data_IF_466716222957
#
_entry.id   IF_466716222957
#
_cell.length_a   1.000
_cell.length_b   1.000
_cell.length_c   1.000
_cell.angle_alpha   90.00
_cell.angle_beta   90.00
_cell.angle_gamma   90.00
#
_symmetry.space_group_name_H-M   'P 1'
#
loop_
_entity.id
_entity.type
_entity.pdbx_description
1 polymer ?
#
# COMPACT_ATOMS: atom_id res chain seq x y z
N UNK A 1 0.46 13.45 15.75
CA UNK A 1 0.35 12.58 14.78
C UNK A 1 1.07 11.54 14.27
N UNK A 2 0.79 10.68 13.66
CA UNK A 2 1.95 9.42 13.40
C UNK A 2 1.53 8.70 11.70
N UNK A 3 2.86 7.54 11.27
CA UNK A 3 2.24 7.56 10.22
C UNK A 3 1.26 6.11 10.66
N UNK A 4 0.35 6.36 9.57
CA UNK A 4 -1.14 5.56 9.51
C UNK A 4 -1.25 5.23 8.13
N UNK A 5 -0.87 4.01 7.68
CA UNK A 5 -1.22 3.30 6.78
C UNK A 5 -2.05 2.16 6.03
N UNK A 6 -2.61 2.40 4.69
CA UNK A 6 -3.55 1.24 4.26
C UNK A 6 -3.44 0.92 3.22
N UNK A 7 -3.74 -0.38 3.53
CA UNK A 7 -4.39 -1.55 2.09
C UNK A 7 -5.37 -2.04 2.20
N UNK A 8 -6.06 -1.23 0.92
CA UNK A 8 -7.93 -1.33 0.06
C UNK A 8 -7.72 -1.42 -1.24
N UNK A 9 -8.98 -1.88 -1.84
CA UNK A 9 -9.16 -2.55 -2.71
C UNK A 9 -10.13 -1.38 -3.36
N UNK A 10 -10.10 -1.23 -4.99
CA UNK A 10 -11.38 -0.51 -5.72
C UNK A 10 -11.43 -1.67 -7.05
N UNK A 11 -12.78 -1.59 -7.15
CA UNK A 11 -12.83 -1.28 -9.19
C UNK A 11 -12.32 -1.66 -9.42
N UNK A 12 -11.33 -2.17 -10.60
CA UNK A 12 -10.47 -2.46 -11.56
C UNK A 12 -11.46 -1.34 -12.63
N UNK A 13 -12.55 -1.53 -12.95
CA UNK A 13 -13.07 -0.64 -14.16
C UNK A 13 -12.83 0.70 -13.50
N UNK A 14 -12.88 1.44 -12.36
CA UNK A 14 -13.05 2.82 -11.65
C UNK A 14 -11.38 2.97 -11.57
N UNK A 15 -10.26 2.33 -11.61
CA UNK A 15 -9.07 2.11 -11.22
C UNK A 15 -8.19 2.99 -12.78
N UNK A 16 -8.96 1.75 -13.90
CA UNK A 16 -8.49 1.45 -15.11
C UNK A 16 -7.22 1.20 -15.28
N UNK A 17 -5.81 1.37 -16.42
CA UNK A 17 -4.46 1.40 -15.56
C UNK A 17 -3.67 1.77 -15.28
N UNK A 18 -4.41 3.33 -14.76
CA UNK A 18 -3.23 3.59 -13.49
C UNK A 18 -3.02 3.28 -12.29
N UNK A 19 -1.90 3.81 -12.48
CA UNK A 19 -0.77 2.93 -11.21
C UNK A 19 -0.21 3.54 -10.05
N UNK A 20 -0.35 5.08 -9.99
CA UNK A 20 -0.75 6.01 -8.91
C UNK A 20 -1.19 7.49 -8.81
N UNK A 21 -1.63 7.57 -7.92
CA UNK A 21 -2.65 8.98 -7.51
C UNK A 21 -4.36 8.49 -7.65
N UNK A 22 -4.28 6.87 -7.64
CA UNK A 22 -5.91 7.17 -8.00
C UNK A 22 -6.30 6.67 -6.34
N UNK A 23 -6.92 8.11 -6.58
CA UNK A 23 -8.15 8.31 -5.11
C UNK A 23 -9.70 8.98 -5.83
N UNK A 24 -10.91 8.65 -5.35
CA UNK A 24 -11.82 9.14 -5.45
C UNK A 24 -12.13 10.51 -5.05
N UNK A 25 -12.47 11.50 -5.40
CA UNK A 25 -12.56 13.18 -5.41
C UNK A 25 -13.94 13.32 -5.22
N UNK A 26 -14.97 13.10 -5.64
CA UNK A 26 -16.22 12.75 -5.29
C UNK A 26 -16.83 11.66 -4.45
N UNK A 27 -18.12 11.81 -4.12
CA UNK A 27 -19.08 10.87 -3.77
C UNK A 27 -19.50 10.00 -4.74
N UNK A 28 -19.89 10.44 -6.03
CA UNK A 28 -20.16 9.68 -6.63
C UNK A 28 -18.86 8.56 -7.21
N UNK A 29 -17.95 9.08 -7.06
CA UNK A 29 -16.44 8.31 -7.55
C UNK A 29 -15.93 7.46 -6.86
N UNK A 30 -16.25 8.05 -5.30
CA UNK A 30 -16.62 6.98 -4.66
C UNK A 30 -17.59 5.61 -4.44
N UNK A 31 -18.68 5.82 -4.74
CA UNK A 31 -19.24 5.01 -5.20
C UNK A 31 -19.30 3.99 -6.07
N UNK A 32 -18.75 4.38 -7.41
CA UNK A 32 -18.44 4.04 -8.52
C UNK A 32 -16.87 2.98 -8.34
N UNK A 33 -15.83 3.63 -7.57
CA UNK A 33 -14.83 2.88 -6.81
C UNK A 33 -14.84 1.67 -6.23
N UNK A 34 -16.17 2.00 -4.93
CA UNK A 34 -16.27 0.65 -4.03
C UNK A 34 -15.11 0.35 -2.86
N UNK A 35 -14.60 1.72 -2.54
CA UNK A 35 -13.16 1.42 -1.67
C UNK A 35 -13.72 -0.03 -0.58
N UNK A 36 -12.62 -0.49 -0.33
CA UNK A 36 -13.02 -1.30 0.79
C UNK A 36 -11.39 -1.86 1.53
N UNK A 37 -11.22 -1.43 2.89
CA UNK A 37 -10.21 -1.53 3.36
C UNK A 37 -9.65 -2.71 3.52
N UNK A 38 -9.08 -3.53 3.08
CA UNK A 38 -8.22 -4.65 3.97
C UNK A 38 -6.75 -5.19 4.80
N UNK A 39 -6.37 -4.10 4.55
CA UNK A 39 -5.08 -4.19 6.05
C UNK A 39 -4.90 -2.72 6.25
N UNK A 40 -4.38 -2.48 7.82
CA UNK A 40 -4.14 -1.34 8.37
C UNK A 40 -2.44 -1.70 9.03
N UNK A 41 -1.72 -0.64 9.39
CA UNK A 41 -0.39 -1.19 9.76
C UNK A 41 -0.41 0.64 10.53
N UNK A 42 0.67 0.42 11.56
CA UNK A 42 0.75 1.58 12.29
C UNK A 42 2.28 1.15 12.78
N UNK A 43 2.45 2.73 12.23
CA UNK A 43 4.24 3.41 12.21
C UNK A 43 5.00 2.09 11.67
N UNK A 44 4.69 0.61 10.86
CA UNK A 44 5.38 -0.01 10.29
C UNK A 44 6.25 0.67 8.83
N UNK A 45 7.31 1.42 9.39
CA UNK A 45 7.69 2.39 8.31
C UNK A 45 9.14 1.55 7.46
N UNK A 46 9.29 0.09 7.59
CA UNK A 46 10.29 -0.69 6.44
C UNK A 46 8.85 -1.09 5.33
N UNK A 47 7.95 -1.41 5.47
CA UNK A 47 6.73 -1.51 4.70
C UNK A 47 6.72 -0.23 3.53
N UNK A 48 6.18 1.09 4.47
CA UNK A 48 5.90 2.25 4.16
C UNK A 48 7.28 2.67 3.12
N UNK A 49 8.66 2.45 3.39
CA UNK A 49 9.76 2.75 2.64
C UNK A 49 9.95 1.96 1.58
N UNK A 50 9.34 0.65 1.03
CA UNK A 50 9.21 -0.37 0.12
C UNK A 50 8.00 0.66 -0.66
N UNK A 51 6.63 0.53 0.26
CA UNK A 51 5.77 0.92 -0.89
C UNK A 51 5.92 2.61 -1.53
N UNK A 52 7.21 3.18 -0.54
CA UNK A 52 7.40 4.54 -1.98
C UNK A 52 8.27 4.71 -2.80
N UNK A 53 9.40 3.49 -2.55
CA UNK A 53 10.03 2.69 -3.56
C UNK A 53 9.27 2.58 -5.18
N UNK A 54 8.15 1.43 -4.33
CA UNK A 54 7.45 0.47 -5.64
C UNK A 54 6.53 2.08 -6.24
N UNK A 55 6.23 3.55 -5.47
CA UNK A 55 5.48 4.36 -6.21
C UNK A 55 6.49 5.26 -7.38
N UNK A 56 7.53 5.53 -6.44
CA UNK A 56 8.72 5.97 -7.55
C UNK A 56 8.60 4.73 -9.23
N UNK A 57 8.94 3.69 -8.85
CA UNK A 57 8.89 3.14 -9.83
C UNK A 57 8.20 2.42 -11.27
N UNK A 58 6.76 2.73 -9.89
CA UNK A 58 5.42 3.15 -11.38
C UNK A 58 5.10 4.77 -11.94
N UNK A 59 6.50 5.75 -11.42
CA UNK A 59 6.14 6.91 -12.04
C UNK A 59 5.34 7.81 -11.27
N UNK A 60 5.28 7.59 -9.80
CA UNK A 60 4.76 8.55 -9.18
C UNK A 60 5.95 10.26 -9.17
N UNK A 61 5.41 11.16 -9.35
CA UNK A 61 6.43 12.02 -9.11
C UNK A 61 6.33 13.08 -7.95
N UNK A 62 5.55 13.24 -7.04
CA UNK A 62 5.43 13.80 -5.67
C UNK A 62 6.73 13.81 -5.13
N UNK A 63 7.14 14.98 -4.28
CA UNK A 63 8.52 14.65 -3.16
C UNK A 63 8.33 13.91 -2.10
N UNK A 64 7.21 14.06 -1.72
CA UNK A 64 6.36 13.47 -0.61
C UNK A 64 5.86 12.75 -0.77
N UNK A 65 5.97 11.08 -0.30
CA UNK A 65 4.90 10.25 -0.14
C UNK A 65 4.07 10.25 0.61
N UNK A 66 3.39 10.95 0.92
CA UNK A 66 2.46 11.22 1.86
C UNK A 66 0.52 11.65 1.38
N UNK A 67 -0.68 11.00 1.65
CA UNK A 67 -1.69 11.28 1.07
C UNK A 67 -1.39 10.57 -0.82
N UNK A 68 -0.43 10.09 -1.15
CA UNK A 68 -0.30 9.22 -2.02
C UNK A 68 -0.32 7.57 -2.35
N UNK A 69 -1.39 7.30 -3.38
CA UNK A 69 -1.42 6.08 -3.57
C UNK A 69 -0.67 5.02 -4.67
N UNK A 70 -0.35 3.83 -4.47
CA UNK A 70 0.13 3.32 -5.42
C UNK A 70 -0.10 1.60 -5.66
N UNK A 71 -0.45 1.17 -6.72
CA UNK A 71 -0.92 0.06 -6.98
C UNK A 71 -0.16 -1.06 -6.83
N UNK A 72 -0.87 -2.01 -6.27
CA UNK A 72 -0.25 -3.25 -6.41
C UNK A 72 -0.53 -4.28 -7.38
N UNK A 73 0.29 -4.83 -7.93
CA UNK A 73 -0.20 -5.98 -8.92
C UNK A 73 0.42 -7.12 -8.30
N UNK A 74 0.35 -8.07 -9.15
CA UNK A 74 0.82 -9.70 -8.69
C UNK A 74 2.59 -10.15 -8.57
N UNK A 75 2.93 -9.13 -9.46
CA UNK A 75 4.60 -9.06 -9.38
C UNK A 75 5.33 -8.46 -8.52
N UNK A 76 4.36 -7.31 -8.02
CA UNK A 76 4.70 -6.24 -6.97
C UNK A 76 4.69 -7.08 -5.91
N UNK A 77 3.50 -7.72 -5.61
CA UNK A 77 3.37 -9.18 -4.13
C UNK A 77 4.07 -10.24 -4.04
N UNK A 78 4.32 -10.51 -5.24
CA UNK A 78 5.31 -11.08 -5.06
C UNK A 78 6.91 -10.61 -4.65
N UNK A 79 7.47 -9.59 -5.50
CA UNK A 79 8.57 -8.87 -4.84
C UNK A 79 8.28 -8.54 -3.08
N UNK A 80 7.20 -8.33 -2.79
CA UNK A 80 6.85 -8.08 -1.08
C UNK A 80 7.31 -8.86 -0.47
N UNK A 81 6.26 -10.32 -0.61
CA UNK A 81 6.25 -11.56 -0.01
C UNK A 81 7.85 -11.85 0.23
N UNK A 82 8.52 -12.16 -1.08
CA UNK A 82 10.15 -11.92 -1.05
C UNK A 82 10.67 -11.22 -0.14
N UNK A 83 10.61 -10.06 -0.30
CA UNK A 83 11.37 -8.43 0.60
C UNK A 83 11.12 -8.77 1.93
N UNK A 84 9.80 -9.09 2.76
CA UNK A 84 9.76 -9.87 3.97
C UNK A 84 9.91 -11.16 4.65
N UNK A 85 9.92 -12.11 3.72
CA UNK A 85 10.22 -13.31 4.01
C UNK A 85 11.71 -13.47 4.25
N UNK A 86 12.82 -12.41 3.52
CA UNK A 86 14.45 -12.28 3.34
C UNK A 86 14.89 -10.84 4.41
N UNK A 87 13.85 -10.81 5.22
CA UNK A 87 14.29 -9.48 5.43
C UNK A 87 14.90 -8.23 5.46
N UNK A 88 14.56 -8.30 4.01
CA UNK A 88 14.81 -6.99 3.29
C UNK A 88 14.16 -5.68 2.99
N UNK A 89 13.21 -5.33 3.47
CA UNK A 89 12.45 -4.25 3.78
C UNK A 89 13.24 -3.38 4.93
N UNK A 90 13.72 -1.92 4.04
CA UNK A 90 14.86 -1.74 4.80
C UNK A 90 14.44 -0.75 5.88
N UNK A 91 15.12 -0.39 7.25
CA UNK A 91 14.37 0.42 8.05
C UNK A 91 14.43 2.20 7.31
N UNK A 92 12.85 3.12 7.15
CA UNK A 92 12.91 4.56 7.10
C UNK A 92 12.99 4.82 8.04
N UNK A 93 13.47 6.66 8.26
CA UNK A 93 13.73 7.19 9.55
C UNK A 93 12.31 8.56 8.61
N UNK A 94 11.65 8.76 10.05
CA UNK A 94 11.26 9.69 9.64
C UNK A 94 10.10 10.52 11.16
N UNK A 95 10.11 11.76 11.40
CA UNK A 95 9.70 12.23 12.67
C UNK A 95 8.11 11.70 13.09
N UNK A 96 7.72 10.95 12.18
CA UNK A 96 6.18 10.48 12.74
C UNK A 96 5.99 9.17 12.48
N UNK A 97 7.38 8.41 11.92
CA UNK A 97 7.30 7.23 11.76
C UNK A 97 7.47 5.69 12.64
N UNK A 98 8.14 6.80 13.94
CA UNK A 98 8.21 5.26 14.91
C UNK A 98 9.72 5.17 14.76
N UNK A 99 9.95 3.92 15.72
CA UNK A 99 11.53 3.48 16.07
C UNK A 99 11.90 2.66 14.82
N UNK A 100 13.00 1.63 14.68
CA UNK A 100 13.29 1.01 13.82
C UNK A 100 12.69 -0.74 14.14
N UNK A 101 12.12 -0.66 15.12
CA UNK A 101 11.35 -1.96 15.91
C UNK A 101 10.48 -2.22 14.37
N UNK A 102 10.72 -3.60 14.55
CA UNK A 102 9.73 -4.50 13.66
C UNK A 102 8.89 -5.25 14.50
N UNK A 103 8.07 -5.61 14.91
CA UNK A 103 7.04 -6.14 15.46
C UNK A 103 6.42 -7.69 15.08
N UNK A 104 6.10 -8.65 15.88
CA UNK A 104 5.74 -9.73 14.65
C UNK A 104 4.54 -9.77 14.36
N UNK A 105 3.49 -8.62 14.75
CA UNK A 105 2.54 -7.92 13.85
C UNK A 105 2.33 -7.43 12.64
N UNK A 106 3.41 -6.99 12.41
CA UNK A 106 3.37 -5.96 11.20
C UNK A 106 3.81 -7.10 10.13
N UNK A 107 4.71 -8.07 10.65
CA UNK A 107 5.19 -9.60 9.49
C UNK A 107 3.53 -10.09 9.19
N UNK A 108 3.13 -10.28 10.35
CA UNK A 108 1.38 -10.83 10.27
C UNK A 108 0.25 -10.11 9.35
N UNK A 109 0.08 -8.84 9.65
CA UNK A 109 -0.30 -8.54 8.84
C UNK A 109 -0.23 -8.22 7.25
N UNK A 110 1.38 -7.70 7.22
CA UNK A 110 1.67 -7.84 5.90
C UNK A 110 1.37 -9.30 4.97
N UNK A 111 1.80 -10.15 5.68
CA UNK A 111 1.63 -11.64 4.70
C UNK A 111 -0.24 -12.10 4.65
N UNK A 112 -0.80 -11.12 5.53
CA UNK A 112 -2.39 -11.02 5.54
C UNK A 112 -2.96 -10.62 4.55
N UNK A 113 -2.41 -9.16 4.17
CA UNK A 113 -2.50 -8.30 2.68
C UNK A 113 -2.31 -8.57 1.82
N UNK A 114 -0.95 -9.45 1.70
CA UNK A 114 -0.18 -9.91 0.77
C UNK A 114 -1.84 -11.38 0.20
N UNK A 115 -2.19 -12.13 1.21
CA UNK A 115 -2.80 -13.36 0.35
C UNK A 115 -4.35 -12.30 0.27
N UNK A 116 -4.68 -11.75 0.87
CA UNK A 116 -5.91 -11.03 0.51
C UNK A 116 -6.02 -9.91 -0.76
N UNK A 117 -5.06 -9.70 -1.07
CA UNK A 117 -4.60 -8.40 -2.50
C UNK A 117 -4.66 -9.50 -3.60
N UNK A 118 -3.99 -10.95 -3.36
CA UNK A 118 -3.91 -11.67 -4.23
C UNK A 118 -5.90 -12.44 -4.87
N UNK A 119 -6.07 -12.59 -3.63
CA UNK A 119 -7.62 -12.87 -4.05
C UNK A 119 -8.73 -11.93 -4.79
N UNK A 120 -8.39 -10.38 -3.82
CA UNK A 120 -8.80 -9.61 -4.74
C UNK A 120 -8.58 -8.98 -5.88
N UNK A 121 -7.36 -9.40 -6.65
CA UNK A 121 -6.88 -9.19 -8.22
C UNK A 121 -7.10 -10.45 -8.92
N UNK A 122 -7.21 -11.37 -8.17
CA UNK A 122 -8.68 -12.84 -8.71
C UNK A 122 -9.83 -12.69 -8.94
N UNK A 123 -10.45 -11.71 -7.68
CA UNK A 123 -11.75 -11.07 -7.93
C UNK A 123 -11.94 -9.98 -9.03
N UNK A 124 -10.95 -9.44 -9.76
CA UNK A 124 -11.12 -8.62 -10.96
C UNK A 124 -11.00 -7.10 -10.28
N UNK A 125 -10.28 -6.85 -8.79
CA UNK A 125 -10.42 -5.84 -8.33
C UNK A 125 -8.91 -5.16 -8.43
N UNK A 126 -8.65 -4.11 -8.07
CA UNK A 126 -7.35 -3.28 -8.15
C UNK A 126 -7.32 -3.28 -6.32
N UNK A 127 -5.64 -3.42 -6.24
CA UNK A 127 -5.27 -3.03 -4.76
C UNK A 127 -4.52 -2.14 -4.77
N UNK A 128 -4.13 -1.09 -3.87
CA UNK A 128 -3.78 0.49 -3.91
C UNK A 128 -3.54 0.13 -2.20
N UNK A 129 -2.14 0.66 -2.04
CA UNK A 129 -1.39 1.06 -0.99
C UNK A 129 -1.83 2.49 -0.76
N UNK A 130 -2.16 3.59 0.50
CA UNK A 130 -1.95 4.80 0.99
C UNK A 130 -1.04 4.88 2.31
N UNK A 131 -0.93 6.59 3.13
CA UNK A 131 -0.46 6.69 3.86
C UNK A 131 -0.84 7.69 4.41
N UNK A 132 -0.91 7.74 5.66
CA UNK A 132 -0.89 9.60 5.83
C UNK A 132 -0.44 10.03 7.49
N UNK A 133 0.91 10.95 7.24
CA UNK A 133 1.34 11.37 8.41
C UNK A 133 1.87 12.69 8.99
#
# INVERSE_FOLDING_TARGET
MGLDMYGYTMRAEFAGDRQTDVMPQTDEEREQAQLTDIAYWRKFNHLHGWMEELYREKGGQDEVFNCRTVRLELADLVRLEQALDNDELEYTPGFFFGGEEVYPEDIEETKKFIAAAREAIANGLAVFYDSWW
#
